data_IF_798997432982
#
_entry.id   IF_798997432982
#
_cell.length_a   1.000
_cell.length_b   1.000
_cell.length_c   1.000
_cell.angle_alpha   90.00
_cell.angle_beta   90.00
_cell.angle_gamma   90.00
#
_symmetry.space_group_name_H-M   'P 1'
#
loop_
_entity.id
_entity.type
_entity.pdbx_description
1 polymer ?
#
# COMPACT_ATOMS: atom_id res chain seq x y z
N UNK A 1 28.87 -4.31 18.19
CA UNK A 1 28.27 -3.66 17.22
C UNK A 1 27.79 -4.04 15.85
N UNK A 2 26.28 -3.91 15.54
CA UNK A 2 25.96 -4.38 14.50
C UNK A 2 26.02 -2.55 13.71
N UNK A 3 26.43 -2.73 12.42
CA UNK A 3 26.59 -1.80 11.13
C UNK A 3 27.20 -0.28 12.21
N UNK A 4 27.85 -0.45 13.14
CA UNK A 4 28.75 0.87 13.91
C UNK A 4 28.26 1.29 14.69
N UNK A 5 26.57 1.04 15.12
CA UNK A 5 25.35 1.91 15.57
C UNK A 5 25.51 0.93 17.01
N UNK A 6 25.13 1.98 18.12
CA UNK A 6 24.67 1.47 19.35
C UNK A 6 23.35 0.44 19.54
N UNK A 7 22.70 -0.77 20.20
CA UNK A 7 22.02 -1.13 20.29
C UNK A 7 20.65 -0.08 20.22
N UNK A 8 20.59 0.78 20.70
CA UNK A 8 19.45 1.72 21.11
C UNK A 8 18.99 2.64 19.53
N UNK A 9 20.06 2.88 19.19
CA UNK A 9 20.06 3.56 17.73
C UNK A 9 19.51 2.40 16.40
N UNK A 10 20.01 1.11 16.29
CA UNK A 10 19.42 0.27 15.65
C UNK A 10 18.13 0.26 15.84
N UNK A 11 17.41 0.28 16.90
CA UNK A 11 15.75 -0.15 17.41
C UNK A 11 15.35 1.47 16.90
N UNK A 12 15.97 2.40 16.50
CA UNK A 12 15.10 3.76 16.59
C UNK A 12 15.00 3.86 15.30
N UNK A 13 16.24 3.89 14.34
CA UNK A 13 16.47 3.85 13.39
C UNK A 13 16.23 3.00 12.24
N UNK A 14 16.07 1.72 12.39
CA UNK A 14 15.96 0.48 11.78
C UNK A 14 14.25 -0.32 11.71
N UNK A 15 14.44 -0.61 13.09
CA UNK A 15 13.31 -1.62 13.62
C UNK A 15 11.74 -1.32 13.82
N UNK A 16 11.72 0.04 14.45
CA UNK A 16 10.67 1.05 14.79
C UNK A 16 9.99 1.63 13.38
N UNK A 17 10.76 2.24 12.45
CA UNK A 17 10.41 2.77 10.92
C UNK A 17 10.26 1.73 10.19
N UNK A 18 10.61 0.42 10.39
CA UNK A 18 10.19 -0.29 9.09
C UNK A 18 8.96 -0.52 9.78
N UNK A 19 8.67 -1.47 11.36
CA UNK A 19 7.40 -2.13 11.47
C UNK A 19 6.26 -0.42 11.19
N UNK A 20 6.30 0.61 11.14
CA UNK A 20 5.34 1.80 11.06
C UNK A 20 5.69 1.64 9.92
N UNK A 21 6.05 1.43 8.48
CA UNK A 21 6.18 1.18 7.25
C UNK A 21 4.96 0.43 7.18
N UNK A 22 4.97 -1.02 7.78
CA UNK A 22 4.55 -2.29 7.78
C UNK A 22 3.00 -2.36 7.75
N UNK A 23 3.23 -1.74 9.07
CA UNK A 23 1.46 -1.11 9.64
C UNK A 23 0.93 -0.07 8.75
N UNK A 24 1.62 1.07 8.33
CA UNK A 24 0.58 1.69 7.76
C UNK A 24 0.69 1.71 6.49
N UNK A 25 1.33 0.62 5.62
CA UNK A 25 0.64 -0.54 3.95
C UNK A 25 -0.25 -0.76 3.92
N UNK A 26 -0.31 -1.69 5.34
CA UNK A 26 -1.60 -2.22 5.60
C UNK A 26 -3.07 -1.70 5.86
N UNK A 27 -2.83 -0.41 6.52
CA UNK A 27 -4.07 0.14 6.78
C UNK A 27 -4.35 0.74 5.58
N UNK A 28 -3.43 1.65 4.83
CA UNK A 28 -3.80 2.14 3.50
C UNK A 28 -4.33 0.91 2.68
N UNK A 29 -4.08 -0.09 2.68
CA UNK A 29 -5.00 -1.01 1.67
C UNK A 29 -6.20 -1.47 2.25
N UNK A 30 -6.54 -1.68 3.38
CA UNK A 30 -7.53 -1.60 4.25
C UNK A 30 -8.59 -0.38 3.78
N UNK A 31 -7.74 0.83 4.30
CA UNK A 31 -8.58 1.64 3.61
C UNK A 31 -8.88 1.87 2.49
N UNK A 32 -8.48 1.72 1.01
CA UNK A 32 -9.09 1.37 -0.56
C UNK A 32 -9.85 0.50 -0.16
N UNK A 33 -10.07 -1.01 0.09
CA UNK A 33 -10.81 -2.11 0.42
C UNK A 33 -12.33 -1.54 0.57
N UNK A 34 -12.07 -0.55 1.67
CA UNK A 34 -13.58 0.19 2.41
C UNK A 34 -14.19 1.58 1.45
N UNK A 35 -13.24 1.63 0.86
CA UNK A 35 -13.43 2.62 -0.36
C UNK A 35 -13.87 2.35 -1.95
N UNK A 36 -13.33 0.93 -1.60
CA UNK A 36 -13.91 0.26 -2.89
C UNK A 36 -15.44 -0.32 -2.33
N UNK A 37 -15.49 -0.54 -1.14
CA UNK A 37 -17.13 -1.16 -1.09
C UNK A 37 -17.91 -0.34 -0.82
N UNK A 38 -17.22 1.31 -0.28
CA UNK A 38 -18.31 2.03 -0.68
C UNK A 38 -18.85 2.82 -2.04
N UNK A 39 -18.12 2.61 -2.99
CA UNK A 39 -17.96 2.78 -4.23
C UNK A 39 -19.28 1.77 -5.07
N UNK A 40 -18.73 0.33 -5.08
CA UNK A 40 -19.79 -0.53 -4.93
C UNK A 40 -21.43 -0.13 -4.63
N UNK A 41 -21.69 0.28 -3.17
CA UNK A 41 -22.53 1.06 -2.98
C UNK A 41 -23.03 1.80 -3.82
N UNK A 42 -22.14 3.17 -3.68
CA UNK A 42 -22.95 4.28 -4.82
C UNK A 42 -23.55 4.29 -5.55
N UNK A 43 -22.46 2.65 -6.62
CA UNK A 43 -23.26 2.28 -8.22
C UNK A 43 -24.57 1.59 -8.06
N UNK A 44 -24.76 0.75 -6.87
CA UNK A 44 -25.98 0.62 -6.66
C UNK A 44 -26.96 1.36 -6.38
N UNK A 45 -27.00 2.33 -5.44
CA UNK A 45 -28.15 3.40 -4.99
C UNK A 45 -28.43 4.39 -6.28
N UNK A 46 -27.51 5.08 -7.12
CA UNK A 46 -27.11 5.92 -8.75
C UNK A 46 -27.35 5.21 -9.19
N UNK A 47 -27.10 4.35 -9.68
CA UNK A 47 -26.93 3.63 -11.35
C UNK A 47 -25.96 3.65 -11.97
N UNK A 48 -25.20 4.41 -11.73
CA UNK A 48 -23.45 4.91 -12.34
C UNK A 48 -22.57 4.25 -12.29
N UNK A 49 -21.59 3.77 -13.54
CA UNK A 49 -20.71 3.08 -12.76
C UNK A 49 -19.27 3.54 -12.04
N UNK A 50 -19.20 3.16 -11.38
CA UNK A 50 -17.90 3.45 -10.86
C UNK A 50 -16.77 3.07 -10.72
N UNK A 51 -16.73 1.78 -11.56
CA UNK A 51 -15.44 1.06 -11.28
C UNK A 51 -14.72 0.75 -10.37
N UNK A 52 -15.72 0.67 -9.39
CA UNK A 52 -15.10 0.07 -8.09
C UNK A 52 -14.30 -0.70 -8.03
N UNK A 53 -14.21 -2.04 -8.96
CA UNK A 53 -13.15 -3.29 -9.20
C UNK A 53 -11.73 -2.05 -9.35
N UNK A 54 -11.21 -1.20 -9.77
CA UNK A 54 -10.20 -0.84 -9.73
C UNK A 54 -9.73 -0.30 -8.49
N UNK A 55 -10.77 -0.16 -7.37
CA UNK A 55 -10.23 0.45 -5.41
C UNK A 55 -10.32 -0.93 -4.91
N UNK A 56 -10.63 -2.12 -5.21
CA UNK A 56 -10.63 -3.13 -4.54
C UNK A 56 -9.24 -4.11 -5.26
N UNK A 57 -9.32 -3.96 -6.48
CA UNK A 57 -8.11 -4.59 -7.12
C UNK A 57 -6.30 -3.84 -7.13
N UNK A 58 -6.81 -2.74 -7.10
CA UNK A 58 -5.36 -1.91 -7.61
C UNK A 58 -4.71 -1.81 -6.38
N UNK A 59 -4.80 -1.74 -5.42
CA UNK A 59 -4.26 -1.93 -3.96
C UNK A 59 -3.43 -3.14 -3.36
N UNK A 60 -4.02 -4.18 -4.10
CA UNK A 60 -3.33 -5.48 -3.86
C UNK A 60 -2.38 -5.36 -3.97
N UNK A 61 -1.59 -4.44 -4.80
CA UNK A 61 0.04 -3.92 -5.23
C UNK A 61 0.95 -3.86 -4.29
N UNK A 62 0.34 -2.79 -3.23
CA UNK A 62 0.70 -2.27 -1.93
C UNK A 62 0.83 -3.64 -1.13
N UNK A 63 0.18 -4.50 -0.81
CA UNK A 63 0.11 -5.93 0.31
C UNK A 63 0.80 -6.46 -0.17
N UNK A 64 1.18 -6.81 -1.69
CA UNK A 64 2.19 -7.39 -2.36
C UNK A 64 3.52 -6.68 -1.54
N UNK A 65 3.85 -5.79 -2.24
CA UNK A 65 4.82 -4.36 -1.68
C UNK A 65 5.28 -5.11 0.08
N UNK A 66 4.04 -4.93 0.84
CA UNK A 66 3.96 -4.80 2.25
C UNK A 66 4.68 -6.31 2.69
N UNK A 67 4.43 -7.25 2.18
CA UNK A 67 4.47 -8.18 2.33
C UNK A 67 6.27 -8.89 2.11
N UNK A 68 6.47 -8.39 0.86
CA UNK A 68 7.85 -8.73 0.39
C UNK A 68 9.22 -7.86 1.39
N UNK A 69 8.46 -6.90 1.70
CA UNK A 69 9.03 -5.69 2.49
C UNK A 69 8.92 -6.55 4.41
N UNK A 70 8.44 -6.90 4.81
CA UNK A 70 8.15 -8.00 6.25
C UNK A 70 8.76 -8.89 6.19
N UNK A 71 8.98 -9.89 4.78
CA UNK A 71 10.00 -10.79 4.38
C UNK A 71 11.28 -10.29 4.40
N UNK A 72 11.43 -9.70 3.77
CA UNK A 72 12.84 -9.29 3.63
C UNK A 72 13.87 -8.15 5.16
N UNK A 73 12.63 -8.02 5.89
CA UNK A 73 13.46 -6.70 7.03
C UNK A 73 13.17 -7.74 8.31
N UNK A 74 11.87 -8.57 8.52
CA UNK A 74 11.64 -8.66 10.15
C UNK A 74 12.42 -10.82 9.41
N UNK A 75 12.21 -11.34 8.49
CA UNK A 75 12.78 -12.48 8.56
C UNK A 75 14.16 -12.71 7.97
N UNK A 76 14.94 -11.91 6.82
CA UNK A 76 16.03 -11.69 6.82
C UNK A 76 16.72 -11.45 7.41
N UNK A 77 16.45 -10.23 8.33
CA UNK A 77 16.99 -9.31 9.29
C UNK A 77 17.60 -8.36 8.15
N UNK A 78 17.49 -8.22 7.11
CA UNK A 78 18.01 -7.27 6.28
C UNK A 78 17.29 -5.94 6.73
N UNK A 79 18.66 -4.87 6.38
CA UNK A 79 17.94 -3.16 6.95
C UNK A 79 17.23 -3.49 6.26
N UNK A 80 17.23 -3.21 4.62
CA UNK A 80 16.13 -3.38 3.77
C UNK A 80 16.46 -4.27 2.66
N UNK A 81 15.03 -4.63 1.84
CA UNK A 81 14.65 -4.92 1.02
C UNK A 81 16.35 -4.80 -0.46
N UNK A 82 16.56 -6.41 -0.86
CA UNK A 82 17.29 -6.43 -1.66
C UNK A 82 17.38 -5.45 -2.95
N UNK A 83 18.38 -4.95 -3.85
CA UNK A 83 18.03 -3.74 -4.67
C UNK A 83 17.28 -4.68 -5.94
N UNK A 84 17.88 -5.66 -6.41
CA UNK A 84 16.92 -6.57 -7.27
C UNK A 84 15.34 -6.66 -7.33
N UNK A 85 15.02 -7.30 -6.51
CA UNK A 85 13.82 -7.35 -5.58
C UNK A 85 12.87 -5.78 -5.19
N UNK A 86 13.89 -4.92 -4.64
CA UNK A 86 13.31 -3.45 -4.17
C UNK A 86 12.57 -2.80 -5.22
N UNK A 87 13.74 -2.61 -6.73
CA UNK A 87 13.05 -2.35 -7.79
C UNK A 87 11.40 -2.51 -8.48
N UNK A 88 11.35 -4.10 -8.19
CA UNK A 88 9.98 -4.81 -8.86
C UNK A 88 8.94 -4.42 -7.94
N UNK A 89 9.27 -4.52 -6.49
CA UNK A 89 8.27 -3.91 -5.54
C UNK A 89 8.10 -2.57 -5.45
N UNK A 90 8.96 -1.58 -5.66
CA UNK A 90 8.65 0.05 -6.03
C UNK A 90 7.85 0.23 -7.00
N UNK A 91 8.15 -0.35 -8.25
CA UNK A 91 7.03 -0.23 -9.28
C UNK A 91 6.20 -0.81 -9.85
N UNK A 92 5.53 -1.86 -8.45
CA UNK A 92 4.59 -2.52 -8.40
C UNK A 92 3.38 -1.61 -7.43
N UNK A 93 4.51 -0.98 -6.47
CA UNK A 93 3.50 -0.51 -5.62
C UNK A 93 3.25 1.37 -6.15
N UNK A 94 3.90 1.67 -7.02
CA UNK A 94 4.07 2.96 -7.86
C UNK A 94 2.62 2.43 -8.77
N UNK A 95 2.76 1.34 -9.86
CA UNK A 95 1.31 1.33 -10.32
C UNK A 95 0.11 0.98 -9.93
N UNK A 96 0.12 0.51 -8.80
CA UNK A 96 -0.80 0.05 -7.85
C UNK A 96 -1.54 1.48 -7.46
N UNK A 97 -0.38 2.66 -6.97
CA UNK A 97 -0.95 3.97 -6.83
C UNK A 97 -1.81 4.41 -7.91
N UNK A 98 -1.05 4.95 -8.70
CA UNK A 98 -1.38 5.48 -9.94
C UNK A 98 -3.20 5.03 -10.13
N UNK A 99 -3.00 3.84 -10.43
CA UNK A 99 -4.40 2.73 -10.35
C UNK A 99 -5.29 3.41 -9.28
N UNK A 100 -5.21 2.75 -7.78
CA UNK A 100 -6.00 3.66 -6.95
C UNK A 100 -6.78 4.96 -6.87
N UNK A 101 -5.47 5.49 -7.33
CA UNK A 101 -5.86 7.10 -7.54
C UNK A 101 -6.64 7.82 -8.85
N UNK A 102 -6.54 6.53 -9.80
CA UNK A 102 -7.22 6.92 -10.87
C UNK A 102 -8.95 6.64 -10.50
N UNK A 103 -9.03 5.28 -10.05
CA UNK A 103 -10.20 4.47 -9.19
C UNK A 103 -10.89 5.84 -8.18
N UNK A 104 -9.95 6.14 -7.37
CA UNK A 104 -10.58 7.05 -6.27
C UNK A 104 -10.90 8.79 -7.41
N UNK A 105 -10.24 9.06 -8.29
CA UNK A 105 -10.45 10.32 -8.93
C UNK A 105 -12.08 10.19 -9.94
N UNK A 106 -11.95 9.45 -10.29
CA UNK A 106 -13.40 8.57 -11.08
C UNK A 106 -14.64 8.43 -9.90
N UNK A 107 -14.07 7.96 -9.54
CA UNK A 107 -15.35 8.16 -7.81
C UNK A 107 -15.74 9.51 -7.53
N UNK A 108 -15.08 9.96 -7.52
CA UNK A 108 -14.93 11.76 -7.01
C UNK A 108 -15.84 12.80 -8.33
N UNK A 109 -15.98 11.81 -9.55
CA UNK A 109 -16.18 12.56 -10.74
C UNK A 109 -17.62 12.07 -10.32
N UNK A 110 -18.23 10.83 -10.16
CA UNK A 110 -19.18 10.29 -9.92
C UNK A 110 -19.99 10.74 -8.90
N UNK A 111 -19.52 11.23 -7.70
CA UNK A 111 -19.75 11.64 -6.39
C UNK A 111 -20.37 13.36 -6.78
N UNK A 112 -19.13 13.93 -7.23
CA UNK A 112 -20.27 15.57 -7.86
C UNK A 112 -20.71 14.95 -8.76
N UNK A 113 -20.98 14.63 -9.68
CA UNK A 113 -22.73 14.38 -10.52
C UNK A 113 -21.95 15.17 -11.87
N UNK A 114 -20.59 15.54 -12.13
CA UNK A 114 -20.13 15.76 -13.60
C UNK A 114 -20.43 14.80 -14.73
#
# INVERSE_FOLDING_TARGET
MIFGLTPAEYQGLVVFPNYLFIIGGVLLWIGFLFLGIIAKRYEIVLGEKTNWQFMIGAPTGILIFTILEFYAVVINGLIRMPATIALLAYLLLLISGILSFLGCYRFLTVVKGE
#
